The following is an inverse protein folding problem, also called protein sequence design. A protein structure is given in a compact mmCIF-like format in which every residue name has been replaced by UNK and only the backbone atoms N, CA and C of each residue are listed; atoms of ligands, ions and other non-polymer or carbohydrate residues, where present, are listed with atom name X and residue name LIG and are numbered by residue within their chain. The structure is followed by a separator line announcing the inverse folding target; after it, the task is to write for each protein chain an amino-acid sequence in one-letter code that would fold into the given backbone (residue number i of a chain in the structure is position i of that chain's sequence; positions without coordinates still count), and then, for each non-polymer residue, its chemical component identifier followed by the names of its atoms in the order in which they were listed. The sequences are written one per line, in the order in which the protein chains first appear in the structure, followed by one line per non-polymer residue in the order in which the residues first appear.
data_IF_236187452954
#
_entry.id   IF_236187452954
#
_cell.length_a   1.000
_cell.length_b   1.000
_cell.length_c   1.000
_cell.angle_alpha   90.00
_cell.angle_beta   90.00
_cell.angle_gamma   90.00
#
_symmetry.space_group_name_H-M   'P 1'
#
loop_
_entity.id
_entity.type
_entity.pdbx_description
1 polymer ?
#
# COMPACT_ATOMS: atom_id res chain seq x y z
N UNK A 1 21.51 19.32 6.87
CA UNK A 1 20.43 18.52 6.04
C UNK A 1 19.71 17.79 6.75
N UNK A 2 18.33 18.20 6.85
CA UNK A 2 16.97 17.59 7.60
C UNK A 2 16.37 17.19 6.47
N UNK A 3 16.83 15.81 5.90
CA UNK A 3 15.55 15.02 4.92
C UNK A 3 14.58 14.71 5.74
N UNK A 4 13.58 15.37 5.57
CA UNK A 4 11.78 15.27 6.24
C UNK A 4 11.90 13.93 5.08
N UNK A 5 11.75 13.24 6.24
CA UNK A 5 11.54 11.57 5.74
C UNK A 5 10.46 11.38 4.56
N UNK A 6 10.75 10.98 3.23
CA UNK A 6 10.00 11.19 2.73
C UNK A 6 8.94 9.74 2.84
N UNK A 7 7.54 9.98 3.25
CA UNK A 7 7.14 8.61 3.39
C UNK A 7 6.87 7.98 2.18
N UNK A 8 7.31 7.33 1.86
CA UNK A 8 6.46 6.67 0.66
C UNK A 8 4.95 6.26 0.63
N UNK A 9 4.34 6.16 -0.37
CA UNK A 9 2.99 5.83 -0.95
C UNK A 9 2.85 5.10 -0.09
N UNK A 10 3.84 3.28 -0.26
CA UNK A 10 3.08 2.20 0.64
C UNK A 10 3.31 2.36 2.03
N UNK A 11 4.50 2.93 2.55
CA UNK A 11 4.47 3.61 4.09
C UNK A 11 3.52 4.02 4.52
N UNK A 12 2.76 4.68 3.66
CA UNK A 12 1.06 5.36 4.11
C UNK A 12 0.16 4.88 4.34
N UNK A 13 0.17 3.78 2.97
CA UNK A 13 -0.84 2.46 2.95
C UNK A 13 -0.84 1.61 3.86
N UNK A 14 0.40 1.03 4.62
CA UNK A 14 0.38 0.13 5.45
C UNK A 14 0.06 0.71 6.35
N UNK A 15 0.29 1.99 7.53
CA UNK A 15 -0.16 2.96 8.09
C UNK A 15 -1.67 2.44 8.19
N UNK A 16 -1.92 3.50 7.19
CA UNK A 16 -3.85 3.45 7.23
C UNK A 16 -4.43 2.81 7.03
N UNK A 17 -3.84 1.20 6.73
CA UNK A 17 -4.23 -0.53 6.79
C UNK A 17 -4.26 -0.66 8.28
N UNK A 18 -3.20 -0.50 9.03
CA UNK A 18 -2.55 -1.17 10.31
C UNK A 18 -3.92 -0.20 11.51
N UNK A 19 -4.07 1.43 10.98
CA UNK A 19 -5.14 2.12 12.03
C UNK A 19 -5.95 1.87 11.59
N UNK A 20 -6.95 1.14 10.86
CA UNK A 20 -7.88 0.28 10.27
C UNK A 20 -8.27 -1.13 11.04
N UNK A 21 -6.90 -1.82 11.25
CA UNK A 21 -6.63 -2.72 11.86
C UNK A 21 -7.73 -4.09 11.23
N UNK A 22 -7.30 -3.76 9.78
CA UNK A 22 -7.38 -4.69 8.72
C UNK A 22 -6.06 -5.49 7.93
N UNK A 23 -6.49 -6.82 7.92
CA UNK A 23 -5.32 -7.56 7.08
C UNK A 23 -4.82 -7.15 5.80
N UNK A 24 -3.61 -7.19 5.12
CA UNK A 24 -3.44 -7.08 3.96
C UNK A 24 -4.11 -8.12 3.00
N UNK A 25 -5.19 -9.20 3.11
CA UNK A 25 -5.93 -9.70 2.37
C UNK A 25 -7.44 -8.90 1.94
N UNK A 26 -7.75 -8.37 3.13
CA UNK A 26 -8.81 -7.45 3.10
C UNK A 26 -8.31 -6.40 2.71
N UNK A 27 -7.42 -5.42 2.55
CA UNK A 27 -7.24 -4.63 1.54
C UNK A 27 -6.88 -4.62 0.62
N UNK A 28 -6.62 -6.08 -0.18
CA UNK A 28 -5.93 -6.25 -1.34
C UNK A 28 -7.82 -6.56 -1.99
N UNK A 29 -8.67 -7.12 -1.32
CA UNK A 29 -10.21 -7.49 -1.57
C UNK A 29 -11.00 -6.57 -1.91
N UNK A 30 -10.63 -5.27 -1.42
CA UNK A 30 -11.11 -3.95 -0.84
C UNK A 30 -11.03 -3.06 -2.15
N UNK A 31 -9.76 -3.40 -2.41
CA UNK A 31 -8.91 -2.59 -3.60
C UNK A 31 -8.52 -3.21 -4.90
N UNK A 32 -9.15 -4.91 -5.11
CA UNK A 32 -9.19 -5.49 -6.33
C UNK A 32 -8.15 -6.12 -6.79
N UNK A 33 -6.89 -5.88 -5.91
CA UNK A 33 -5.71 -6.39 -6.29
C UNK A 33 -5.40 -7.19 -5.45
N UNK A 34 -4.03 -8.22 -6.13
CA UNK A 34 -3.56 -9.58 -5.32
C UNK A 34 -3.22 -9.05 -3.93
N UNK A 35 -3.19 -9.69 -2.85
CA UNK A 35 -2.05 -9.83 -1.93
C UNK A 35 -0.69 -9.63 -1.92
N UNK A 36 -0.28 -10.47 -2.86
CA UNK A 36 1.06 -10.31 -3.07
C UNK A 36 1.48 -8.97 -3.11
N UNK A 37 0.78 -8.16 -4.45
CA UNK A 37 0.73 -6.88 -5.04
C UNK A 37 0.84 -5.60 -4.13
N UNK A 38 -0.27 -5.97 -3.05
CA UNK A 38 -0.18 -5.07 -2.02
C UNK A 38 0.82 -5.09 -0.75
N UNK A 39 1.28 -6.06 -0.77
CA UNK A 39 2.72 -6.43 0.06
C UNK A 39 4.25 -5.76 -0.60
N UNK A 40 3.80 -5.95 -2.28
CA UNK A 40 4.94 -4.93 -2.42
C UNK A 40 5.20 -3.98 -2.52
N UNK A 41 3.70 -3.16 -2.63
CA UNK A 41 3.64 -1.64 -2.60
C UNK A 41 3.65 -1.19 -1.13
N UNK A 42 3.74 -2.02 -0.32
CA UNK A 42 3.62 -1.45 1.27
C UNK A 42 5.13 -1.44 1.72
N UNK A 43 5.79 -2.85 1.48
CA UNK A 43 7.37 -2.89 1.21
C UNK A 43 8.03 -1.74 -0.15
N UNK A 44 7.55 -1.01 -0.64
CA UNK A 44 7.97 -0.36 -1.85
C UNK A 44 8.81 -1.07 -2.55
N UNK A 45 8.25 -1.99 -3.21
CA UNK A 45 8.69 -2.55 -4.39
C UNK A 45 7.71 -2.90 -5.66
N UNK A 46 6.89 -1.77 -5.68
CA UNK A 46 5.75 -2.22 -6.19
C UNK A 46 5.43 -0.21 -6.09
N UNK A 47 4.66 0.24 -7.41
CA UNK A 47 4.14 1.36 -7.37
C UNK A 47 2.80 1.39 -8.06
N UNK A 48 1.72 1.32 -7.05
CA UNK A 48 0.06 1.35 -7.94
C UNK A 48 0.15 2.25 -8.89
N UNK A 49 -0.44 1.32 -9.82
CA UNK A 49 -1.22 2.18 -11.00
C UNK A 49 -2.00 3.09 -10.63
N UNK A 50 -1.84 4.17 -11.36
CA UNK A 50 -3.50 4.82 -10.93
C UNK A 50 -4.60 4.72 -12.24
N UNK A 51 -4.22 3.95 -13.31
CA UNK A 51 -5.15 2.96 -14.17
C UNK A 51 -6.24 2.27 -13.42
N UNK A 52 -7.74 2.24 -14.25
CA UNK A 52 -8.16 1.82 -13.48
C UNK A 52 -8.36 -0.11 -14.02
N UNK A 53 -8.40 -0.92 -12.93
CA UNK A 53 -8.65 -2.01 -13.60
C UNK A 53 -9.98 -2.48 -14.23
N UNK A 54 -9.68 -3.00 -15.20
CA UNK A 54 -10.85 -3.53 -16.24
C UNK A 54 -11.57 -4.02 -16.02
#
# INVERSE_FOLDING_TARGET
MDAAKEVSVGKKIKQLREFQNITVEELAERAGLSTELVEQIENAQAYPSLAPPY
#
